data_IF_883025371547
#
_entry.id   IF_883025371547
#
_cell.length_a   1.000
_cell.length_b   1.000
_cell.length_c   1.000
_cell.angle_alpha   90.00
_cell.angle_beta   90.00
_cell.angle_gamma   90.00
#
_symmetry.space_group_name_H-M   'P 1'
#
loop_
_entity.id
_entity.type
_entity.pdbx_description
1 polymer ?
#
# COMPACT_ATOMS: atom_id res chain seq x y z
N UNK A 1 31.39 -10.51 5.69
CA UNK A 1 32.51 -10.50 5.90
C UNK A 1 32.97 -12.31 5.63
N UNK A 2 32.17 -12.91 6.86
CA UNK A 2 32.34 -14.24 7.47
C UNK A 2 32.37 -15.17 6.11
N UNK A 3 30.97 -15.25 5.42
CA UNK A 3 31.44 -15.53 3.58
C UNK A 3 32.85 -15.58 2.84
N UNK A 4 33.02 -14.28 2.63
CA UNK A 4 34.57 -14.14 2.44
C UNK A 4 35.64 -14.77 2.49
N UNK A 5 35.80 -14.73 4.20
CA UNK A 5 37.18 -15.50 4.87
C UNK A 5 36.72 -16.76 4.44
N UNK A 6 36.12 -17.39 4.88
CA UNK A 6 35.18 -19.05 4.86
C UNK A 6 35.69 -19.39 3.15
N UNK A 7 35.24 -18.98 2.28
CA UNK A 7 35.61 -18.97 0.90
C UNK A 7 37.24 -18.67 0.62
N UNK A 8 37.74 -17.45 1.30
CA UNK A 8 39.35 -17.75 1.05
C UNK A 8 39.96 -18.79 1.80
N UNK A 9 39.86 -19.17 2.38
CA UNK A 9 40.50 -20.55 3.38
C UNK A 9 40.21 -21.37 3.00
N UNK A 10 38.80 -22.15 2.65
CA UNK A 10 38.39 -23.38 2.37
C UNK A 10 37.83 -23.78 1.47
N UNK A 11 37.84 -22.56 0.39
CA UNK A 11 37.36 -22.82 -0.86
C UNK A 11 35.51 -22.40 -0.85
N UNK A 12 35.05 -23.50 -2.16
CA UNK A 12 33.42 -23.07 -2.07
C UNK A 12 33.22 -25.02 -1.99
N UNK A 13 31.84 -24.23 -0.66
CA UNK A 13 31.88 -26.11 -0.09
C UNK A 13 30.52 -26.69 -1.29
N UNK A 14 29.94 -25.62 -0.93
CA UNK A 14 28.53 -26.53 -1.95
C UNK A 14 28.28 -25.58 -3.15
N UNK A 15 28.47 -25.83 -4.72
CA UNK A 15 27.87 -25.15 -5.77
C UNK A 15 26.86 -24.39 -5.48
N UNK A 16 27.13 -23.33 -6.91
CA UNK A 16 25.76 -22.78 -7.20
C UNK A 16 24.88 -23.26 -8.28
N UNK A 17 23.62 -22.73 -8.41
CA UNK A 17 22.80 -23.52 -9.06
C UNK A 17 22.76 -22.08 -10.49
N UNK A 18 22.87 -22.84 -11.87
CA UNK A 18 22.70 -21.67 -12.75
C UNK A 18 22.02 -22.67 -14.03
N UNK A 19 21.31 -21.84 -14.57
CA UNK A 19 20.70 -22.44 -15.73
C UNK A 19 21.18 -21.50 -16.90
N UNK A 20 21.08 -22.08 -18.56
CA UNK A 20 21.59 -21.53 -19.66
C UNK A 20 20.85 -20.26 -19.49
N UNK A 21 21.28 -18.97 -20.14
CA UNK A 21 21.05 -17.96 -20.59
C UNK A 21 19.85 -17.87 -21.57
N UNK A 22 18.43 -17.42 -21.24
CA UNK A 22 17.72 -17.42 -21.97
C UNK A 22 17.72 -16.88 -23.37
N UNK A 23 18.45 -15.40 -23.36
CA UNK A 23 18.59 -14.85 -24.38
C UNK A 23 19.85 -14.68 -25.12
N UNK A 24 20.98 -15.03 -24.09
CA UNK A 24 22.39 -14.79 -24.53
C UNK A 24 23.03 -16.59 -24.63
N UNK A 25 23.09 -16.92 -26.02
CA UNK A 25 23.86 -17.96 -25.89
C UNK A 25 25.33 -18.12 -25.14
N UNK A 26 25.74 -19.38 -24.89
CA UNK A 26 27.00 -19.02 -23.94
C UNK A 26 27.29 -18.64 -22.50
N UNK A 27 26.22 -18.06 -22.06
CA UNK A 27 26.30 -17.32 -20.74
C UNK A 27 25.13 -18.28 -19.69
N UNK A 28 25.31 -17.92 -18.46
CA UNK A 28 24.03 -18.76 -17.78
C UNK A 28 23.89 -17.87 -16.54
N UNK A 29 22.95 -17.70 -16.26
CA UNK A 29 21.74 -16.93 -15.10
C UNK A 29 21.82 -18.12 -13.88
N UNK A 30 22.13 -17.04 -12.89
CA UNK A 30 22.06 -17.48 -11.44
C UNK A 30 20.88 -17.68 -10.62
N UNK A 31 20.67 -19.10 -10.63
CA UNK A 31 19.11 -19.33 -10.02
C UNK A 31 18.94 -19.38 -8.60
N UNK A 32 20.46 -19.94 -7.49
CA UNK A 32 20.59 -19.66 -6.91
C UNK A 32 22.56 -19.48 -5.99
N UNK A 33 22.81 -18.84 -5.20
CA UNK A 33 24.22 -19.19 -4.68
C UNK A 33 24.80 -17.37 -5.26
N UNK A 34 23.92 -16.88 -5.62
CA UNK A 34 24.23 -15.07 -6.09
C UNK A 34 25.17 -14.76 -5.04
N UNK A 35 25.34 -14.77 -3.66
CA UNK A 35 26.49 -14.30 -2.45
C UNK A 35 28.04 -14.92 -2.67
N UNK A 36 27.60 -16.32 -3.18
CA UNK A 36 29.12 -16.73 -3.26
C UNK A 36 29.72 -16.26 -5.27
N UNK A 37 28.79 -16.34 -5.97
CA UNK A 37 29.21 -15.51 -6.96
C UNK A 37 30.02 -14.25 -6.88
N UNK A 38 29.47 -13.52 -5.79
CA UNK A 38 29.66 -12.10 -5.31
C UNK A 38 31.16 -12.42 -5.21
N UNK A 39 30.79 -12.82 -3.98
CA UNK A 39 32.79 -13.61 -3.48
C UNK A 39 33.61 -13.75 -4.19
N UNK A 40 33.70 -15.04 -4.49
CA UNK A 40 34.10 -14.97 -6.04
C UNK A 40 34.78 -15.02 -7.01
N UNK A 41 33.37 -13.41 -7.56
CA UNK A 41 34.02 -12.13 -8.45
C UNK A 41 34.98 -11.65 -7.45
N UNK A 42 34.86 -11.41 -6.21
CA UNK A 42 36.30 -10.03 -5.34
C UNK A 42 37.39 -10.69 -5.03
N UNK A 43 37.29 -12.21 -5.36
CA UNK A 43 38.53 -13.25 -4.85
C UNK A 43 39.42 -13.68 -6.05
N UNK A 44 38.69 -13.06 -7.67
CA UNK A 44 39.35 -13.43 -8.97
C UNK A 44 39.12 -15.04 -8.83
N UNK A 45 38.46 -15.61 -8.21
CA UNK A 45 38.53 -17.32 -8.21
C UNK A 45 37.30 -17.62 -9.17
N UNK A 46 37.49 -19.12 -9.92
CA UNK A 46 36.41 -19.61 -10.89
C UNK A 46 35.00 -20.09 -9.31
N UNK A 47 34.06 -20.02 -10.14
CA UNK A 47 32.45 -20.21 -9.09
C UNK A 47 32.06 -22.03 -9.58
N UNK A 48 32.36 -22.93 -8.59
CA UNK A 48 31.78 -24.07 -8.92
C UNK A 48 30.08 -24.41 -9.17
N UNK A 49 30.06 -24.44 -10.56
CA UNK A 49 28.46 -24.36 -10.82
C UNK A 49 27.82 -25.97 -10.92
N UNK A 50 26.41 -26.22 -10.88
CA UNK A 50 25.89 -27.09 -11.45
C UNK A 50 24.81 -26.52 -12.44
N UNK A 51 24.89 -26.63 -13.88
CA UNK A 51 23.83 -26.30 -14.66
C UNK A 51 22.71 -26.93 -14.99
N UNK A 52 21.73 -26.57 -14.77
CA UNK A 52 20.13 -27.30 -15.04
C UNK A 52 19.59 -26.94 -16.32
N UNK A 53 19.45 -26.76 -17.33
CA UNK A 53 18.36 -26.66 -18.05
C UNK A 53 16.59 -26.02 -17.09
N UNK A 54 16.38 -25.15 -17.60
CA UNK A 54 15.26 -24.97 -16.87
C UNK A 54 14.53 -24.02 -17.78
N UNK A 55 13.19 -23.44 -17.69
CA UNK A 55 11.88 -22.87 -18.12
C UNK A 55 11.96 -21.23 -17.01
N UNK A 56 11.63 -20.31 -17.30
CA UNK A 56 11.47 -19.04 -16.87
C UNK A 56 10.61 -19.60 -15.32
N UNK A 57 9.51 -20.22 -15.53
CA UNK A 57 8.68 -20.69 -14.51
C UNK A 57 9.10 -21.15 -13.51
N UNK A 58 9.93 -22.75 -14.06
CA UNK A 58 11.09 -23.65 -12.98
C UNK A 58 11.67 -23.02 -12.58
N UNK A 59 12.39 -21.67 -12.84
CA UNK A 59 13.82 -20.59 -12.41
C UNK A 59 12.98 -20.07 -11.79
N UNK A 60 11.52 -19.14 -11.62
CA UNK A 60 10.97 -18.64 -10.40
C UNK A 60 10.64 -19.56 -9.31
N UNK A 61 10.31 -20.41 -9.53
CA UNK A 61 9.62 -21.49 -8.50
C UNK A 61 11.06 -22.21 -7.32
N UNK A 62 11.59 -22.58 -8.21
CA UNK A 62 13.58 -22.83 -7.60
C UNK A 62 13.76 -21.69 -6.76
N UNK A 63 13.79 -20.90 -6.83
CA UNK A 63 14.21 -19.70 -6.56
C UNK A 63 13.56 -18.97 -5.76
N UNK A 64 12.12 -19.10 -5.49
CA UNK A 64 10.82 -19.19 -4.51
C UNK A 64 11.40 -19.93 -3.36
N UNK A 65 11.55 -21.25 -3.73
CA UNK A 65 11.79 -22.34 -2.66
C UNK A 65 13.08 -22.32 -1.74
N UNK A 66 14.01 -21.53 -2.86
CA UNK A 66 15.12 -21.10 -2.05
C UNK A 66 15.04 -20.22 -0.75
N UNK A 67 14.33 -19.00 -1.24
CA UNK A 67 14.30 -18.03 -0.43
C UNK A 67 13.48 -18.18 0.82
N UNK A 68 12.30 -19.38 0.36
CA UNK A 68 11.65 -19.53 1.89
C UNK A 68 11.89 -20.81 2.94
N UNK A 69 13.39 -21.60 1.86
CA UNK A 69 13.83 -22.32 3.01
C UNK A 69 14.92 -21.49 3.75
N UNK A 70 15.27 -19.98 3.35
CA UNK A 70 15.57 -19.22 4.49
C UNK A 70 14.93 -19.07 5.84
N UNK A 71 15.53 -19.80 6.48
CA UNK A 71 14.18 -19.38 7.76
C UNK A 71 13.74 -18.15 8.82
N UNK A 72 14.25 -17.56 8.30
CA UNK A 72 13.69 -16.07 8.43
C UNK A 72 13.01 -14.65 7.94
N UNK A 73 12.71 -15.44 6.68
CA UNK A 73 11.44 -14.85 6.14
C UNK A 73 10.19 -14.18 7.23
N UNK A 74 9.74 -13.07 7.01
CA UNK A 74 8.39 -12.63 7.99
C UNK A 74 7.40 -13.05 6.79
N UNK A 75 6.17 -12.70 7.47
CA UNK A 75 4.99 -12.78 6.76
C UNK A 75 5.37 -12.10 5.34
N UNK A 76 5.30 -10.72 5.49
CA UNK A 76 5.49 -9.79 4.90
C UNK A 76 6.31 -9.45 3.46
N UNK A 77 7.18 -10.20 3.93
CA UNK A 77 8.80 -10.50 3.24
C UNK A 77 8.35 -11.39 1.72
N UNK A 78 7.48 -12.53 2.47
CA UNK A 78 7.16 -13.07 1.68
C UNK A 78 5.99 -12.56 0.81
N UNK A 79 4.91 -12.51 1.05
CA UNK A 79 4.37 -11.46 0.61
C UNK A 79 4.78 -10.50 -0.81
N UNK A 80 5.39 -9.73 -0.32
CA UNK A 80 5.91 -8.67 -1.10
C UNK A 80 6.75 -9.38 -2.15
N UNK A 81 7.74 -10.30 -2.14
CA UNK A 81 7.97 -11.59 -2.85
C UNK A 81 7.03 -12.52 -4.01
N UNK A 82 5.66 -12.42 -3.57
CA UNK A 82 4.71 -13.05 -3.92
C UNK A 82 4.30 -12.03 -4.83
N UNK A 83 4.17 -10.86 -4.90
CA UNK A 83 3.22 -9.65 -5.16
C UNK A 83 4.58 -9.41 -6.62
N UNK A 84 5.73 -9.39 -6.48
CA UNK A 84 7.03 -9.26 -7.43
C UNK A 84 6.79 -10.45 -8.49
N UNK A 85 6.55 -11.27 -7.91
CA UNK A 85 6.21 -12.91 -8.74
C UNK A 85 5.21 -12.27 -10.15
N UNK A 86 4.41 -11.81 -9.15
CA UNK A 86 2.59 -11.48 -10.39
C UNK A 86 3.10 -10.45 -11.19
N UNK A 87 3.83 -9.35 -10.49
CA UNK A 87 3.76 -7.98 -11.30
C UNK A 87 5.37 -8.38 -12.74
N UNK A 88 6.09 -8.91 -12.41
CA UNK A 88 6.81 -9.98 -13.62
C UNK A 88 5.99 -10.81 -14.55
N UNK A 89 4.36 -10.77 -14.53
CA UNK A 89 3.49 -11.72 -15.65
C UNK A 89 3.35 -12.78 -15.02
N UNK A 90 3.83 -13.58 -13.75
CA UNK A 90 3.95 -15.06 -13.77
C UNK A 90 2.15 -15.31 -13.06
N UNK A 91 1.68 -16.67 -13.32
CA UNK A 91 0.35 -17.09 -13.02
C UNK A 91 0.61 -16.94 -10.97
N UNK A 92 -0.99 -16.89 -10.86
CA UNK A 92 -0.85 -17.36 -9.62
C UNK A 92 -0.68 -18.63 -9.00
N UNK A 93 -0.71 -19.74 -9.85
CA UNK A 93 -0.23 -20.82 -9.31
C UNK A 93 1.14 -20.81 -9.25
N UNK A 94 2.04 -21.05 -10.24
CA UNK A 94 3.68 -20.28 -9.83
C UNK A 94 3.80 -19.82 -8.78
N UNK A 95 3.68 -18.56 -8.48
CA UNK A 95 3.42 -18.27 -7.01
C UNK A 95 3.05 -19.03 -6.12
N UNK A 96 1.83 -19.53 -6.02
CA UNK A 96 1.61 -20.67 -4.84
C UNK A 96 2.84 -21.84 -4.88
N UNK A 97 2.96 -22.30 -5.96
CA UNK A 97 4.34 -23.76 -5.92
C UNK A 97 5.27 -23.17 -5.61
N UNK A 98 5.53 -21.59 -5.55
CA UNK A 98 7.17 -21.09 -5.69
C UNK A 98 7.61 -20.81 -3.94
N UNK A 99 6.17 -20.61 -3.30
CA UNK A 99 5.87 -20.44 -2.11
C UNK A 99 5.13 -21.53 -1.14
N UNK A 100 5.34 -22.41 -1.48
CA UNK A 100 4.43 -23.48 -1.04
C UNK A 100 2.99 -22.94 -0.05
N UNK A 101 2.36 -22.15 -1.09
CA UNK A 101 1.65 -21.42 0.00
C UNK A 101 -0.38 -22.00 -0.69
N UNK A 102 -1.29 -22.18 0.52
CA UNK A 102 -2.20 -22.21 0.15
C UNK A 102 -3.07 -21.40 -0.50
N UNK A 103 -4.62 -21.58 -0.96
CA UNK A 103 -5.11 -20.39 -1.34
C UNK A 103 -5.85 -19.52 -0.61
N UNK A 104 -6.43 -19.63 0.38
CA UNK A 104 -6.51 -19.01 1.72
C UNK A 104 -5.04 -18.31 1.86
N UNK A 105 -3.79 -18.62 2.30
CA UNK A 105 -2.82 -17.82 2.55
C UNK A 105 -2.55 -16.84 1.32
N UNK A 106 -2.62 -17.17 0.03
CA UNK A 106 -2.47 -16.29 -0.88
C UNK A 106 -3.63 -15.04 -1.31
N UNK A 107 -4.61 -15.63 -0.56
CA UNK A 107 -5.54 -14.76 -1.23
C UNK A 107 -5.01 -13.25 0.62
N UNK A 108 -5.29 -13.77 1.16
CA UNK A 108 -4.80 -12.93 2.46
C UNK A 108 -3.51 -12.10 1.90
N UNK A 109 -2.20 -12.61 1.47
CA UNK A 109 -1.38 -12.01 0.72
C UNK A 109 -2.00 -11.00 -0.28
N UNK A 110 -2.63 -11.38 -1.24
CA UNK A 110 -3.10 -10.18 -1.88
C UNK A 110 -3.93 -9.17 -1.55
N UNK A 111 -4.91 -9.44 -0.49
CA UNK A 111 -5.09 -8.51 0.36
C UNK A 111 -4.85 -7.78 0.78
N UNK A 112 -3.31 -7.56 1.13
CA UNK A 112 -2.45 -7.00 1.87
C UNK A 112 -1.58 -6.08 1.10
N UNK A 113 -1.10 -6.84 -0.12
CA UNK A 113 -0.81 -6.04 -1.20
C UNK A 113 -1.82 -4.78 -2.00
N UNK A 114 -2.76 -5.16 -2.45
CA UNK A 114 -3.76 -4.53 -2.75
C UNK A 114 -4.35 -3.20 -2.16
N UNK A 115 -4.12 -3.37 -0.59
CA UNK A 115 -5.06 -2.78 0.34
C UNK A 115 -4.34 -1.84 1.12
N UNK A 116 -2.71 -2.01 0.98
CA UNK A 116 -2.26 -1.27 2.12
C UNK A 116 -1.20 -0.84 1.09
N UNK A 117 -0.47 0.29 1.34
CA UNK A 117 0.28 1.33 0.48
C UNK A 117 1.41 0.73 0.43
N UNK A 118 2.13 0.48 -1.02
CA UNK A 118 3.80 0.11 -0.71
C UNK A 118 4.61 1.07 0.27
N UNK A 119 3.96 2.22 0.46
CA UNK A 119 5.38 3.48 1.54
C UNK A 119 4.94 3.14 2.31
N UNK A 120 3.57 2.89 3.13
CA UNK A 120 3.22 2.04 4.39
C UNK A 120 3.68 1.23 4.92
N UNK A 121 3.92 0.11 3.79
CA UNK A 121 4.46 -1.77 4.46
C UNK A 121 6.11 -1.03 4.63
N UNK A 122 6.35 -0.40 3.63
CA UNK A 122 8.01 0.17 3.94
C UNK A 122 8.42 0.54 4.82
N UNK A 123 7.78 1.57 5.29
CA UNK A 123 7.72 1.98 6.43
C UNK A 123 7.68 1.62 8.28
N UNK A 124 6.59 0.15 7.85
CA UNK A 124 6.36 -0.48 8.81
C UNK A 124 8.16 -1.82 9.00
N UNK A 125 8.48 -1.95 7.66
CA UNK A 125 9.41 -3.02 7.60
C UNK A 125 8.87 -4.59 7.93
N UNK A 126 10.03 -4.95 7.99
CA UNK A 126 9.50 -6.93 8.46
C UNK A 126 8.77 -7.43 9.10
N UNK A 127 8.47 -6.64 10.63
CA UNK A 127 7.60 -7.05 11.75
C UNK A 127 7.10 -8.64 11.83
N UNK A 128 9.17 -9.08 12.20
CA UNK A 128 8.79 -10.39 12.09
C UNK A 128 7.99 -11.54 12.82
N UNK A 129 7.85 -11.05 13.99
CA UNK A 129 6.66 -11.52 14.80
C UNK A 129 5.20 -11.20 14.82
N UNK A 130 4.91 -10.54 13.77
CA UNK A 130 3.58 -10.37 13.22
C UNK A 130 2.70 -10.93 11.85
N UNK A 131 2.38 -12.22 12.24
CA UNK A 131 1.56 -13.18 11.37
C UNK A 131 0.65 -12.67 10.55
N UNK A 132 -0.04 -13.50 9.38
CA UNK A 132 -0.81 -13.59 8.54
C UNK A 132 -1.87 -12.66 8.79
N UNK A 133 -2.76 -13.07 9.99
CA UNK A 133 -3.79 -12.48 10.39
C UNK A 133 -3.99 -11.53 10.62
N UNK A 134 -3.12 -10.92 11.07
CA UNK A 134 -2.84 -9.10 12.02
C UNK A 134 -2.70 -8.17 10.67
N UNK A 135 -1.84 -9.12 9.67
CA UNK A 135 -1.71 -8.17 8.43
C UNK A 135 -2.87 -8.12 7.75
N UNK A 136 -3.53 -8.98 7.43
CA UNK A 136 -5.00 -9.06 6.80
C UNK A 136 -6.24 -8.24 7.67
N UNK A 137 -5.65 -8.41 9.03
CA UNK A 137 -6.52 -7.03 9.80
C UNK A 137 -6.61 -5.88 9.03
N UNK A 138 -5.07 -5.40 9.45
CA UNK A 138 -4.58 -4.58 8.41
C UNK A 138 -4.88 -3.86 7.56
N UNK A 139 -5.08 -4.56 6.97
CA UNK A 139 -5.33 -4.71 5.18
C UNK A 139 -7.32 -4.30 4.95
N UNK A 140 -8.11 -4.94 6.21
CA UNK A 140 -9.37 -4.68 6.25
C UNK A 140 -9.65 -3.39 6.53
N UNK A 141 -9.02 -3.24 7.53
CA UNK A 141 -9.05 -1.74 7.67
C UNK A 141 -8.63 -0.76 7.20
N UNK A 142 -7.33 -0.70 6.06
CA UNK A 142 -7.50 0.30 5.11
C UNK A 142 -8.42 -0.05 4.22
N UNK A 143 -9.35 -0.70 3.77
CA UNK A 143 -10.34 -0.86 2.76
C UNK A 143 -11.14 0.37 2.85
N UNK A 144 -11.20 1.25 3.88
CA UNK A 144 -11.99 2.72 3.55
C UNK A 144 -11.29 3.69 2.95
N UNK A 145 -11.84 4.72 2.02
CA UNK A 145 -11.46 5.31 1.17
C UNK A 145 -10.33 6.24 1.70
N UNK A 146 -10.62 6.90 2.67
CA UNK A 146 -9.48 7.89 3.51
C UNK A 146 -8.66 7.14 4.25
N UNK A 147 -8.51 5.75 4.25
CA UNK A 147 -7.51 5.51 5.34
C UNK A 147 -5.87 5.20 4.74
N UNK A 148 -6.06 4.97 3.42
CA UNK A 148 -4.57 5.54 3.19
C UNK A 148 -4.03 6.76 3.18
N UNK A 149 -4.41 7.96 2.85
CA UNK A 149 -4.20 9.13 3.36
C UNK A 149 -3.90 9.37 4.78
N UNK A 150 -4.49 8.53 5.97
CA UNK A 150 -4.21 8.44 7.04
C UNK A 150 -3.00 7.88 7.52
N UNK A 151 -3.29 6.60 7.34
CA UNK A 151 -1.85 5.99 6.96
C UNK A 151 -0.67 6.58 6.49
N UNK A 152 -0.67 7.10 5.71
CA UNK A 152 0.44 7.68 4.97
C UNK A 152 1.17 8.94 6.07
N UNK A 153 0.24 9.64 5.96
CA UNK A 153 -0.09 10.68 7.43
C UNK A 153 0.62 10.05 8.86
N UNK A 154 0.19 9.10 9.06
CA UNK A 154 0.82 8.85 10.74
C UNK A 154 2.66 8.05 10.17
N UNK A 155 2.62 7.13 9.17
CA UNK A 155 3.49 6.49 9.14
C UNK A 155 5.30 7.97 8.67
N UNK A 156 4.94 8.79 8.30
CA UNK A 156 5.58 9.98 7.92
C UNK A 156 6.00 10.94 8.81
N UNK A 157 5.09 10.43 10.56
CA UNK A 157 5.72 11.04 11.77
C UNK A 157 7.11 10.64 12.37
N UNK A 158 7.99 11.80 12.65
CA UNK A 158 9.13 11.62 13.35
C UNK A 158 9.07 10.31 14.51
N UNK A 159 8.45 10.35 15.24
CA UNK A 159 7.50 9.63 16.20
C UNK A 159 7.57 8.00 15.36
N UNK A 160 7.07 7.84 14.53
CA UNK A 160 6.80 6.63 14.32
C UNK A 160 8.09 5.89 13.39
N UNK A 161 9.42 6.28 13.17
CA UNK A 161 10.55 5.90 12.47
C UNK A 161 11.31 5.59 13.80
N UNK A 162 11.39 5.93 15.14
CA UNK A 162 11.99 5.77 16.11
C UNK A 162 11.90 4.39 16.64
N UNK A 163 10.87 3.80 16.24
CA UNK A 163 10.50 2.20 17.00
C UNK A 163 10.93 1.09 15.89
N UNK A 164 11.02 -0.29 16.86
CA UNK A 164 11.42 -1.26 16.02
C UNK A 164 9.97 -1.69 14.84
N UNK A 165 10.07 -2.20 13.91
CA UNK A 165 9.47 -2.84 13.21
C UNK A 165 7.91 -3.50 13.59
N UNK A 166 8.07 -4.27 14.33
CA UNK A 166 6.97 -4.68 15.02
C UNK A 166 6.21 -3.87 15.99
N UNK A 167 6.52 -3.04 16.90
CA UNK A 167 6.28 -1.94 17.33
C UNK A 167 5.83 -1.18 16.24
N UNK A 168 6.14 -0.42 15.03
CA UNK A 168 5.69 -0.08 14.32
C UNK A 168 4.14 -0.38 13.61
N UNK A 169 4.05 -1.78 12.98
CA UNK A 169 2.95 -2.74 12.73
C UNK A 169 2.20 -2.15 13.80
N UNK A 170 2.17 -2.45 15.27
CA UNK A 170 1.23 -2.36 16.62
C UNK A 170 0.34 -0.83 16.33
N UNK A 171 1.58 0.39 16.53
CA UNK A 171 0.95 1.47 16.56
C UNK A 171 0.42 2.01 15.72
N UNK A 172 0.85 1.37 13.94
CA UNK A 172 -0.52 1.66 12.84
C UNK A 172 -1.85 1.11 13.37
N UNK A 173 -1.38 -0.29 13.21
CA UNK A 173 -2.87 -1.34 13.71
C UNK A 173 -3.41 -0.87 14.61
N UNK A 174 -3.50 -0.04 15.66
CA UNK A 174 -3.86 0.46 16.95
C UNK A 174 -4.55 1.81 16.42
N UNK A 175 -3.94 2.36 15.27
CA UNK A 175 -4.27 4.27 15.30
C UNK A 175 -5.09 3.97 13.97
N UNK A 176 -4.99 2.82 13.30
CA UNK A 176 -6.16 2.80 12.44
C UNK A 176 -7.31 2.07 12.76
N UNK A 177 -6.87 1.03 13.95
CA UNK A 177 -8.70 0.32 14.39
C UNK A 177 -9.03 1.62 15.65
N UNK A 178 -8.44 2.05 16.08
CA UNK A 178 -9.56 3.41 16.95
C UNK A 178 -10.09 3.84 15.90
N UNK A 179 -11.01 4.44 16.37
CA UNK A 179 -12.61 4.91 15.42
C UNK A 179 -11.57 6.68 15.65
N UNK A 180 -11.85 6.74 13.90
CA UNK A 180 -11.71 7.77 13.51
C UNK A 180 -12.13 9.14 14.41
N UNK A 181 -11.24 9.61 15.13
CA UNK A 181 -12.04 10.58 15.89
C UNK A 181 -11.68 11.63 14.82
N UNK A 182 -12.46 11.92 14.33
CA UNK A 182 -13.14 13.22 13.67
C UNK A 182 -11.86 14.06 13.92
N UNK A 183 -11.16 14.53 12.47
CA UNK A 183 -10.17 15.04 12.67
C UNK A 183 -10.76 16.52 12.97
N UNK A 184 -10.89 17.33 14.35
CA UNK A 184 -11.31 18.49 14.23
C UNK A 184 -10.91 19.11 13.18
N UNK A 185 -12.06 19.78 12.38
CA UNK A 185 -12.38 20.11 10.99
C UNK A 185 -11.25 21.58 11.56
N UNK A 186 -10.49 21.46 10.51
CA UNK A 186 -9.45 23.10 10.84
C UNK A 186 -10.03 23.41 9.74
N UNK A 187 -11.25 23.85 9.64
CA UNK A 187 -12.27 25.09 9.22
C UNK A 187 -13.13 24.77 9.87
N UNK A 188 -13.53 26.18 10.38
CA UNK A 188 -14.68 26.60 11.19
C UNK A 188 -15.89 26.25 10.24
N UNK A 189 -16.80 25.20 10.49
CA UNK A 189 -17.87 24.56 9.55
C UNK A 189 -18.61 25.53 10.04
N UNK A 190 -18.99 26.47 9.65
CA UNK A 190 -20.65 27.66 9.81
C UNK A 190 -21.63 27.06 9.56
N UNK A 191 -22.18 26.46 10.32
CA UNK A 191 -23.64 25.93 10.92
C UNK A 191 -24.72 27.26 11.05
N UNK A 192 -25.19 27.38 10.09
CA UNK A 192 -26.35 28.48 9.57
C UNK A 192 -28.03 27.42 9.78
N UNK A 193 -28.68 28.26 10.18
CA UNK A 193 -29.83 27.18 10.11
C UNK A 193 -30.74 28.56 9.58
N UNK A 194 -31.87 28.38 8.74
CA UNK A 194 -32.65 29.29 8.17
C UNK A 194 -34.19 28.52 8.06
N UNK A 195 -35.09 29.52 8.34
CA UNK A 195 -37.02 28.83 7.84
C UNK A 195 -37.24 30.49 8.23
N UNK A 196 -38.10 30.65 7.00
CA UNK A 196 -39.53 31.32 6.50
C UNK A 196 -40.23 31.57 8.17
N UNK A 197 -40.21 33.18 7.75
CA UNK A 197 -41.83 33.02 8.95
C UNK A 197 -43.07 32.11 9.64
N UNK A 198 -43.49 31.64 9.04
CA UNK A 198 -44.01 30.57 8.15
C UNK A 198 -43.70 28.69 9.07
N UNK A 199 -42.60 29.09 9.00
CA UNK A 199 -41.78 27.90 8.80
C UNK A 199 -42.33 26.52 8.23
N UNK A 200 -42.68 26.96 6.72
CA UNK A 200 -42.91 25.91 5.15
C UNK A 200 -41.89 24.91 5.55
N UNK A 201 -40.92 25.41 5.37
CA UNK A 201 -39.75 24.55 5.15
C UNK A 201 -38.31 24.93 6.49
N UNK A 202 -37.51 24.10 6.34
CA UNK A 202 -36.47 24.36 7.32
C UNK A 202 -35.09 24.07 6.21
N UNK A 203 -33.73 25.35 6.52
CA UNK A 203 -32.43 25.19 5.95
C UNK A 203 -31.76 24.95 6.87
N UNK A 204 -30.64 23.63 6.69
CA UNK A 204 -29.57 23.55 7.59
C UNK A 204 -28.62 23.84 6.78
N UNK A 205 -27.85 25.38 6.44
CA UNK A 205 -26.58 25.39 5.81
C UNK A 205 -25.18 25.19 6.44
N UNK A 206 -24.27 24.49 6.00
CA UNK A 206 -23.14 24.04 6.30
C UNK A 206 -22.07 24.29 4.89
N UNK A 207 -21.43 25.28 5.58
CA UNK A 207 -20.24 25.78 4.45
C UNK A 207 -18.64 25.19 5.52
N UNK A 208 -18.01 24.85 4.43
CA UNK A 208 -16.54 23.70 5.19
C UNK A 208 -15.30 24.78 4.68
N UNK A 209 -15.74 25.78 3.99
CA UNK A 209 -14.58 26.43 2.80
C UNK A 209 -14.49 25.59 1.60
N UNK A 210 -14.46 24.62 1.45
CA UNK A 210 -14.56 24.06 0.56
C UNK A 210 -15.85 22.92 -0.48
N UNK A 211 -16.79 22.69 0.53
CA UNK A 211 -18.16 21.99 -0.07
C UNK A 211 -19.01 23.00 0.73
N UNK A 212 -20.07 24.02 -0.01
CA UNK A 212 -21.12 24.58 0.75
C UNK A 212 -22.53 23.49 0.52
N UNK A 213 -23.13 23.16 2.08
CA UNK A 213 -24.32 22.23 1.67
C UNK A 213 -25.67 23.21 1.90
N UNK A 214 -26.86 23.01 1.25
CA UNK A 214 -28.13 23.34 1.75
C UNK A 214 -28.59 22.57 1.72
N UNK A 215 -29.05 21.92 3.15
CA UNK A 215 -30.21 20.57 3.18
C UNK A 215 -31.39 21.35 3.34
N UNK A 216 -32.45 21.04 2.93
CA UNK A 216 -34.13 21.37 3.36
C UNK A 216 -34.34 20.56 3.51
N UNK A 217 -35.40 20.59 4.54
CA UNK A 217 -36.55 19.68 5.29
C UNK A 217 -38.21 20.37 5.78
N UNK A 218 -38.88 19.67 5.52
CA UNK A 218 -40.22 19.93 5.96
C UNK A 218 -41.14 19.91 4.51
N UNK A 219 -42.15 20.17 4.69
CA UNK A 219 -43.34 19.69 3.47
C UNK A 219 -43.01 20.38 2.24
N UNK A 220 -42.76 21.40 2.23
CA UNK A 220 -42.10 22.36 1.16
C UNK A 220 -40.82 21.79 0.75
N UNK A 221 -39.69 21.16 1.39
CA UNK A 221 -38.87 20.93 0.90
C UNK A 221 -38.61 20.57 -0.60
N UNK A 222 -39.22 19.90 -1.12
CA UNK A 222 -39.18 19.42 -2.33
C UNK A 222 -39.17 20.38 -3.49
N UNK A 223 -40.55 20.88 -3.37
CA UNK A 223 -40.67 22.22 -4.13
C UNK A 223 -40.09 23.39 -4.12
N UNK A 224 -39.24 23.90 -2.94
CA UNK A 224 -38.44 24.96 -3.01
C UNK A 224 -36.53 24.61 -3.07
N UNK A 225 -36.81 23.00 -3.44
CA UNK A 225 -35.41 22.73 -3.99
C UNK A 225 -35.32 22.47 -5.02
N UNK A 226 -36.73 22.32 -5.99
CA UNK A 226 -36.49 22.14 -7.32
C UNK A 226 -36.99 23.90 -8.26
N UNK A 227 -37.53 24.76 -7.51
CA UNK A 227 -37.49 26.09 -7.30
C UNK A 227 -35.70 26.86 -7.56
N UNK A 228 -35.17 26.42 -6.42
CA UNK A 228 -34.05 26.65 -6.48
C UNK A 228 -32.85 25.98 -7.49
N UNK A 229 -32.96 24.77 -7.95
CA UNK A 229 -32.28 24.09 -9.12
C UNK A 229 -32.70 24.90 -10.47
N UNK A 230 -33.86 24.94 -10.55
CA UNK A 230 -34.36 25.72 -11.92
C UNK A 230 -33.51 26.93 -12.30
N UNK A 231 -33.08 27.91 -11.25
CA UNK A 231 -32.76 29.25 -10.95
C UNK A 231 -31.48 29.26 -10.38
N UNK A 232 -30.77 28.04 -10.83
CA UNK A 232 -29.07 27.91 -10.13
C UNK A 232 -28.07 29.17 -11.22
N UNK A 233 -28.69 28.99 -12.85
CA UNK A 233 -27.87 29.93 -13.93
C UNK A 233 -28.08 31.20 -12.84
N UNK A 234 -29.48 31.17 -13.25
CA UNK A 234 -29.51 33.19 -12.55
C UNK A 234 -29.29 33.59 -11.23
N UNK A 235 -29.51 32.56 -10.23
CA UNK A 235 -28.72 33.07 -9.32
C UNK A 235 -26.93 33.05 -8.94
N UNK A 236 -26.46 32.43 -9.62
CA UNK A 236 -25.01 32.29 -10.59
C UNK A 236 -24.59 33.67 -10.70
N UNK A 237 -25.10 34.12 -11.97
CA UNK A 237 -24.90 35.22 -12.59
C UNK A 237 -24.92 36.63 -11.80
N UNK A 238 -26.34 36.39 -10.89
CA UNK A 238 -26.59 37.30 -10.15
C UNK A 238 -25.31 37.32 -8.75
N UNK A 239 -24.81 36.43 -8.42
CA UNK A 239 -23.64 36.20 -8.12
C UNK A 239 -22.47 36.84 -8.31
N UNK A 240 -22.47 36.88 -9.05
CA UNK A 240 -20.89 37.35 -10.34
C UNK A 240 -20.79 39.01 -11.18
N UNK A 241 -22.16 39.45 -10.75
CA UNK A 241 -22.54 40.58 -10.91
C UNK A 241 -22.01 41.45 -9.69
N UNK A 242 -22.60 40.64 -8.21
CA UNK A 242 -22.36 41.45 -6.93
C UNK A 242 -21.10 41.48 -6.06
N UNK A 243 -20.49 40.43 -7.11
CA UNK A 243 -18.97 40.40 -6.79
C UNK A 243 -18.10 41.72 -7.61
N UNK A 244 -18.50 41.54 -8.61
CA UNK A 244 -17.95 42.72 -9.74
C UNK A 244 -18.44 43.95 -9.13
N UNK A 245 -19.35 44.67 -9.21
CA UNK A 245 -19.85 45.32 -8.35
C UNK A 245 -18.88 45.70 -6.78
N UNK A 246 -18.33 44.86 -6.16
CA UNK A 246 -17.58 44.80 -4.65
C UNK A 246 -16.33 45.81 -4.76
N UNK A 247 -16.07 44.62 -6.28
CA UNK A 247 -14.25 45.17 -6.48
C UNK A 247 -14.31 46.25 -7.55
N UNK A 248 -15.06 47.31 -7.83
CA UNK A 248 -15.15 48.51 -8.35
C UNK A 248 -15.34 49.72 -7.79
N UNK A 249 -15.87 49.55 -6.33
CA UNK A 249 -16.15 50.32 -5.34
C UNK A 249 -15.32 50.91 -4.09
N UNK A 250 -13.96 50.26 -4.26
CA UNK A 250 -12.87 50.42 -3.33
C UNK A 250 -12.28 51.73 -3.89
#
# INVERSE_FOLDING_TARGET
QELLAAIRERGQDSPILVRPHPELPGRFQTVFGHRRVKVARQLGRPVRAVVKKMGDEDHVIAQGQENAARANLSFIERTLFADRILKRGHTPDTVKSALALDDTTFSKMRSVTSNIPEPVIVAIGAAKTVGRDRWWQLAKLMEHPDSAGRAADYVASPEFATSGSDARFARLFDFMSAPAKRAPAASKTQEKAWAPHDRSVRAKITDTGKVFTLALKAKEASPFGAFITDRLDELFEAFRQSETAKKTGD
#
